data_IF_973559416401
#
_entry.id   IF_973559416401
#
_cell.length_a   1.000
_cell.length_b   1.000
_cell.length_c   1.000
_cell.angle_alpha   90.00
_cell.angle_beta   90.00
_cell.angle_gamma   90.00
#
_symmetry.space_group_name_H-M   'P 1'
#
loop_
_entity.id
_entity.type
_entity.pdbx_description
1 polymer ?
#
# COMPACT_ATOMS: atom_id res chain seq x y z
N UNK A 1 9.19 9.35 -4.85
CA UNK A 1 7.84 9.24 -3.77
C UNK A 1 8.58 8.43 -3.01
N UNK A 2 8.11 9.06 -0.99
CA UNK A 2 8.24 8.08 -0.43
C UNK A 2 7.47 7.58 -0.23
N UNK A 3 8.11 6.74 1.27
CA UNK A 3 7.32 5.45 1.81
C UNK A 3 5.76 6.19 2.27
N UNK A 4 5.98 7.24 2.89
CA UNK A 4 4.40 7.35 3.17
C UNK A 4 3.75 7.72 1.81
N UNK A 5 4.12 8.29 0.83
CA UNK A 5 3.26 8.81 -0.47
C UNK A 5 3.10 7.10 -0.84
N UNK A 6 3.56 6.05 -1.13
CA UNK A 6 3.62 5.29 -1.58
C UNK A 6 2.08 4.38 -0.86
N UNK A 7 2.69 4.58 0.50
CA UNK A 7 1.46 3.94 1.37
C UNK A 7 -0.10 4.22 1.33
N UNK A 8 0.02 6.05 1.52
CA UNK A 8 -1.30 6.82 1.00
C UNK A 8 -2.01 6.14 -0.58
N UNK A 9 -1.11 5.69 -1.60
CA UNK A 9 -1.64 5.29 -2.36
C UNK A 9 -2.67 4.05 -2.56
N UNK A 10 -1.72 3.06 -1.89
CA UNK A 10 -2.19 1.68 -1.80
C UNK A 10 -3.32 2.04 -0.54
N UNK A 11 -3.58 3.22 0.57
CA UNK A 11 -4.70 2.98 0.84
C UNK A 11 -5.94 3.69 -0.07
N UNK A 12 -5.44 4.43 -0.62
CA UNK A 12 -6.50 4.63 -1.79
C UNK A 12 -6.96 3.49 -2.55
N UNK A 13 -6.09 2.17 -2.66
CA UNK A 13 -6.66 1.46 -3.62
C UNK A 13 -7.37 0.20 -3.16
N UNK A 14 -7.45 0.49 -1.58
CA UNK A 14 -7.64 -0.84 -0.80
C UNK A 14 -9.27 -0.51 -0.21
N UNK A 15 -9.94 -1.40 0.26
CA UNK A 15 -11.36 -0.90 1.17
C UNK A 15 -10.50 -0.61 2.49
N UNK A 16 -11.09 0.06 3.13
CA UNK A 16 -10.61 0.56 4.76
C UNK A 16 -11.20 -0.52 5.60
N UNK A 17 -12.18 -0.99 5.40
CA UNK A 17 -12.86 -2.42 6.08
C UNK A 17 -11.68 -3.47 6.05
N UNK A 18 -11.46 -3.85 4.72
CA UNK A 18 -10.11 -5.04 4.67
C UNK A 18 -9.23 -4.93 5.32
N UNK A 19 -8.14 -3.42 4.90
CA UNK A 19 -7.36 -3.18 5.68
C UNK A 19 -7.44 -3.45 7.43
N UNK A 20 -8.65 -2.89 7.96
CA UNK A 20 -9.01 -3.36 9.62
C UNK A 20 -9.27 -4.73 10.16
N UNK A 21 -9.43 -5.47 8.70
CA UNK A 21 -9.21 -6.68 9.15
C UNK A 21 -8.23 -7.63 8.98
N UNK A 22 -7.05 -6.91 8.20
CA UNK A 22 -5.55 -7.66 8.46
C UNK A 22 -4.59 -7.12 8.90
N UNK A 23 -5.00 -6.76 10.45
CA UNK A 23 -3.89 -6.07 11.48
C UNK A 23 -4.90 -5.60 12.88
N UNK A 24 -3.95 -4.99 13.40
CA UNK A 24 -4.88 -4.39 14.88
C UNK A 24 -4.90 -2.84 14.37
N UNK A 25 -4.09 -2.53 13.56
CA UNK A 25 -5.17 -1.00 13.17
C UNK A 25 -6.60 -1.23 12.62
N UNK A 26 -7.49 -0.81 13.44
CA UNK A 26 -9.01 -0.12 13.49
C UNK A 26 -9.74 0.52 12.48
N UNK A 27 -10.67 0.74 11.96
CA UNK A 27 -11.11 1.55 10.92
C UNK A 27 -11.25 2.79 11.15
N UNK A 28 -10.93 3.34 12.22
CA UNK A 28 -11.10 4.85 12.36
C UNK A 28 -9.73 5.62 12.25
N UNK A 29 -8.73 4.39 12.34
CA UNK A 29 -7.09 5.14 12.73
C UNK A 29 -7.22 4.73 10.81
N UNK A 30 -7.71 4.34 9.85
CA UNK A 30 -7.38 3.86 8.62
C UNK A 30 -7.92 5.38 8.25
N UNK A 31 -9.23 6.13 8.49
CA UNK A 31 -10.17 6.89 7.97
C UNK A 31 -9.36 8.57 8.39
N UNK A 32 -8.42 8.37 9.35
CA UNK A 32 -8.07 9.20 9.92
C UNK A 32 -6.33 9.45 9.01
N UNK A 33 -5.70 8.30 8.48
CA UNK A 33 -4.59 8.50 7.55
C UNK A 33 -5.28 9.13 6.03
N UNK A 34 -6.30 8.51 5.85
CA UNK A 34 -7.02 8.62 4.21
C UNK A 34 -7.14 10.22 4.55
N UNK A 35 -7.67 10.56 5.43
CA UNK A 35 -8.26 12.03 5.34
C UNK A 35 -7.00 13.18 5.38
N UNK A 36 -5.39 12.63 5.59
CA UNK A 36 -4.18 13.36 6.36
C UNK A 36 -4.48 14.02 7.80
N UNK A 37 -5.23 13.20 8.36
CA UNK A 37 -5.21 13.82 9.89
C UNK A 37 -4.50 12.91 10.83
N UNK A 38 -3.87 12.22 10.13
CA UNK A 38 -2.46 11.15 11.04
C UNK A 38 -1.26 10.83 10.09
N UNK A 39 -0.57 10.13 10.19
CA UNK A 39 0.76 9.84 9.65
C UNK A 39 0.79 8.33 9.27
N UNK A 40 1.53 7.77 8.43
CA UNK A 40 1.27 6.45 7.92
C UNK A 40 2.70 6.27 9.43
N UNK A 41 2.10 4.62 10.26
CA UNK A 41 3.35 4.31 11.28
C UNK A 41 3.54 3.15 10.59
N UNK A 42 4.69 2.30 11.08
CA UNK A 42 5.15 1.09 10.82
C UNK A 42 4.43 -0.05 11.12
N UNK A 43 3.11 -0.27 12.01
CA UNK A 43 1.80 -1.56 11.55
C UNK A 43 1.62 -1.21 10.45
N UNK A 44 0.79 -0.11 9.91
CA UNK A 44 0.24 0.42 8.83
C UNK A 44 1.05 0.08 7.82
N UNK A 45 2.01 0.28 7.64
CA UNK A 45 3.03 -0.11 6.58
C UNK A 45 3.09 -2.00 6.08
N UNK A 46 3.25 -2.60 7.58
CA UNK A 46 3.16 -4.10 7.60
C UNK A 46 2.22 -4.67 7.09
N UNK A 47 0.97 -4.09 7.49
CA UNK A 47 -1.00 -4.35 7.38
C UNK A 47 -0.87 -4.19 5.48
N UNK A 48 0.04 -3.12 5.24
CA UNK A 48 -0.14 -3.13 3.52
C UNK A 48 0.84 -3.50 2.94
N UNK A 49 1.92 -4.29 3.77
CA UNK A 49 2.17 -5.55 2.76
C UNK A 49 2.14 -6.91 2.99
N UNK A 50 0.69 -7.04 3.91
CA UNK A 50 0.46 -7.93 3.75
C UNK A 50 -0.56 -7.96 2.56
N UNK A 51 -1.14 -6.75 2.98
CA UNK A 51 -2.71 -6.93 1.80
C UNK A 51 -2.46 -6.83 0.04
N UNK A 52 -1.09 -5.93 -0.17
CA UNK A 52 -0.53 -6.09 -1.22
C UNK A 52 1.21 -6.75 -1.16
N UNK A 53 0.94 -8.53 -1.53
CA UNK A 53 2.20 -8.84 -1.41
C UNK A 53 2.83 -8.47 -2.68
N UNK A 54 2.69 -8.33 -3.43
CA UNK A 54 3.27 -8.12 -4.92
C UNK A 54 3.79 -6.43 -5.10
N UNK A 55 3.71 -5.76 -4.10
CA UNK A 55 4.22 -4.47 -3.63
C UNK A 55 5.00 -4.63 -2.88
N UNK A 56 5.13 -5.15 -2.23
CA UNK A 56 5.48 -5.51 -0.37
C UNK A 56 7.53 -4.97 -1.05
N UNK A 57 7.78 -4.96 -1.93
CA UNK A 57 9.15 -4.66 -2.10
C UNK A 57 9.06 -3.04 -2.51
N UNK A 58 8.15 -2.68 -3.32
CA UNK A 58 8.13 -0.86 -4.03
C UNK A 58 7.75 -0.40 -2.67
N UNK A 59 6.90 -0.75 -1.86
CA UNK A 59 5.89 -0.06 -0.87
C UNK A 59 7.67 0.29 -0.05
N UNK A 60 8.27 -0.44 0.50
CA UNK A 60 9.73 -0.39 0.94
C UNK A 60 10.48 0.17 0.53
N UNK A 61 11.15 -0.41 -0.24
CA UNK A 61 12.51 0.27 -1.30
C UNK A 61 12.02 1.36 -2.24
N UNK A 62 11.50 0.93 -2.45
CA UNK A 62 10.95 2.49 -4.35
C UNK A 62 10.95 1.60 -5.05
N UNK A 63 11.30 0.37 -5.60
CA UNK A 63 12.50 0.05 -6.65
C UNK A 63 11.30 -1.54 -6.99
N UNK A 64 11.34 -1.89 -8.16
CA UNK A 64 10.65 -2.91 -8.07
C UNK A 64 11.59 -4.23 -8.95
N UNK A 65 11.24 -5.65 -8.74
CA UNK A 65 11.74 -6.85 -9.09
C UNK A 65 10.70 -7.56 -9.43
N UNK A 66 10.57 -7.39 -11.07
CA UNK A 66 9.10 -7.82 -11.82
C UNK A 66 9.60 -9.40 -11.76
N UNK A 67 10.85 -9.81 -11.94
CA UNK A 67 10.93 -11.57 -12.40
C UNK A 67 10.98 -12.17 -11.14
N UNK A 68 10.69 -11.78 -9.69
CA UNK A 68 10.01 -12.71 -9.10
C UNK A 68 8.73 -11.91 -8.25
N UNK A 69 7.95 -11.57 -9.21
CA UNK A 69 6.53 -11.00 -8.96
C UNK A 69 6.58 -9.56 -8.47
N UNK A 70 7.53 -8.80 -7.94
CA UNK A 70 7.50 -7.70 -6.74
C UNK A 70 7.75 -6.29 -7.89
N UNK A 71 6.39 -5.44 -8.29
CA UNK A 71 5.82 -4.85 -9.11
C UNK A 71 5.54 -3.66 -8.60
N UNK A 72 4.71 -2.73 -9.14
CA UNK A 72 4.39 -1.79 -8.66
C UNK A 72 3.11 -1.33 -9.06
N UNK A 73 2.27 -0.45 -8.25
CA UNK A 73 0.94 -0.09 -8.88
C UNK A 73 0.48 0.06 -10.09
N UNK A 74 1.83 1.19 -10.83
CA UNK A 74 2.14 1.68 -11.98
C UNK A 74 2.18 0.73 -12.86
N UNK A 75 3.10 -0.13 -12.87
CA UNK A 75 3.24 -1.11 -14.07
C UNK A 75 2.13 -2.12 -14.13
N UNK A 76 0.59 -2.36 -13.44
CA UNK A 76 0.04 -3.21 -13.34
C UNK A 76 -1.39 -2.52 -14.29
N UNK A 77 -1.06 -1.02 -14.59
CA UNK A 77 -2.14 -0.11 -14.77
C UNK A 77 -1.86 0.61 -16.35
N UNK A 78 -0.55 -0.13 -16.99
CA UNK A 78 0.17 0.50 -18.35
C UNK A 78 -0.77 -0.86 -18.94
N UNK A 79 -1.47 0.18 -20.21
CA UNK A 79 -1.86 -1.02 -21.17
C UNK A 79 -1.20 -1.60 -21.76
N UNK A 80 -0.41 -3.05 -21.83
CA UNK A 80 0.23 -3.43 -22.92
C UNK A 80 -0.35 -3.40 -24.47
N UNK A 81 0.66 -2.91 -24.96
CA UNK A 81 0.88 -2.60 -26.00
C UNK A 81 0.27 -4.05 -27.01
N UNK A 82 -1.05 -3.83 -27.82
CA UNK A 82 -1.59 -5.27 -28.23
C UNK A 82 -0.17 -5.12 -29.81
#
# INVERSE_FOLDING_TARGET
MSITDRALLLIGMASLTSLSQAGETNYPRWVSIKRGRARVGAEEIEILGKVFPAFRWWLITGEVLPEIGQVSPESVNEPTDA
#
